data_IF_804755676323
#
_entry.id   IF_804755676323
#
_cell.length_a   1.000
_cell.length_b   1.000
_cell.length_c   1.000
_cell.angle_alpha   90.00
_cell.angle_beta   90.00
_cell.angle_gamma   90.00
#
_symmetry.space_group_name_H-M   'P 1'
#
loop_
_entity.id
_entity.type
_entity.pdbx_description
1 polymer ?
#
# COMPACT_ATOMS: atom_id res chain seq x y z
N UNK A 1 63.75 21.28 18.33
CA UNK A 1 62.93 20.87 17.59
C UNK A 1 61.53 20.05 17.88
N UNK A 2 61.40 19.46 19.23
CA UNK A 2 60.50 18.53 19.68
C UNK A 2 59.17 19.51 19.51
N UNK A 3 59.17 20.86 19.90
CA UNK A 3 57.62 21.88 19.77
C UNK A 3 57.51 22.04 18.38
N UNK A 4 58.56 22.21 17.55
CA UNK A 4 57.99 22.22 15.87
C UNK A 4 57.46 21.15 15.12
N UNK A 5 57.72 19.47 15.59
CA UNK A 5 57.10 18.71 15.54
C UNK A 5 55.86 18.07 15.80
N UNK A 6 55.14 18.83 17.29
CA UNK A 6 54.15 18.80 17.71
C UNK A 6 53.13 19.94 16.74
N UNK A 7 53.71 20.93 16.50
CA UNK A 7 52.90 22.29 15.69
C UNK A 7 52.55 21.61 14.54
N UNK A 8 53.36 20.63 13.66
CA UNK A 8 53.41 20.50 12.25
C UNK A 8 52.26 19.21 12.57
N UNK A 9 52.48 18.30 13.59
CA UNK A 9 51.63 17.35 13.74
C UNK A 9 50.04 17.58 13.69
N UNK A 10 49.90 18.64 15.05
CA UNK A 10 48.70 19.61 15.41
C UNK A 10 47.99 20.06 14.01
N UNK A 11 48.76 20.43 12.70
CA UNK A 11 48.08 20.94 11.69
C UNK A 11 47.93 20.42 10.55
N UNK A 12 48.98 18.97 10.67
CA UNK A 12 48.09 17.70 9.63
C UNK A 12 46.91 17.13 10.08
N UNK A 13 46.72 17.17 11.68
CA UNK A 13 46.04 16.35 12.41
C UNK A 13 44.51 17.28 11.92
N UNK A 14 44.34 18.35 11.92
CA UNK A 14 43.27 19.69 11.53
C UNK A 14 43.07 19.76 10.13
N UNK A 15 43.74 19.16 8.85
CA UNK A 15 43.82 19.03 7.63
C UNK A 15 42.82 18.01 7.59
N UNK A 16 43.28 16.85 7.99
CA UNK A 16 42.90 15.24 7.63
C UNK A 16 41.47 15.74 8.26
N UNK A 17 41.14 15.85 9.50
CA UNK A 17 39.45 16.46 10.15
C UNK A 17 38.44 17.14 8.79
N UNK A 18 39.40 18.22 8.84
CA UNK A 18 38.56 19.36 7.98
C UNK A 18 38.24 18.13 6.25
N UNK A 19 39.37 17.54 6.25
CA UNK A 19 39.07 17.03 4.89
C UNK A 19 37.67 15.62 4.50
N UNK A 20 37.92 15.06 5.73
CA UNK A 20 36.96 14.22 6.82
C UNK A 20 35.66 15.29 6.75
N UNK A 21 35.51 16.17 7.54
CA UNK A 21 33.88 16.61 7.46
C UNK A 21 34.17 16.91 6.60
N UNK A 22 34.35 17.56 4.98
CA UNK A 22 33.78 17.64 4.17
C UNK A 22 33.47 16.74 2.86
N UNK A 23 34.11 15.87 3.05
CA UNK A 23 33.82 14.36 2.46
C UNK A 23 32.71 14.07 3.52
N UNK A 24 32.36 13.79 4.54
CA UNK A 24 31.11 13.21 4.96
C UNK A 24 29.86 14.21 4.24
N UNK A 25 30.01 16.05 4.67
CA UNK A 25 29.12 16.37 3.92
C UNK A 25 28.68 16.44 2.96
N UNK A 26 29.81 16.27 2.32
CA UNK A 26 29.64 16.26 0.29
C UNK A 26 28.61 15.05 0.13
N UNK A 27 28.90 13.44 0.40
CA UNK A 27 27.91 12.01 0.90
C UNK A 27 26.75 12.56 1.02
N UNK A 28 26.93 13.27 2.73
CA UNK A 28 25.37 13.25 3.04
C UNK A 28 24.69 14.63 1.59
N UNK A 29 24.91 15.53 1.52
CA UNK A 29 24.52 16.22 0.12
C UNK A 29 23.76 15.33 -0.74
N UNK A 30 24.66 14.54 -2.07
CA UNK A 30 24.48 13.73 -2.56
C UNK A 30 23.31 12.57 -2.23
N UNK A 31 23.85 11.96 -0.89
CA UNK A 31 21.88 11.36 -0.37
C UNK A 31 20.80 11.83 -0.10
N UNK A 32 21.63 13.23 0.19
CA UNK A 32 19.76 14.02 0.09
C UNK A 32 19.45 15.00 -1.19
N UNK A 33 20.15 14.80 -2.22
CA UNK A 33 20.13 15.04 -4.04
C UNK A 33 19.20 13.71 -4.43
N UNK A 34 19.96 12.73 -4.13
CA UNK A 34 19.15 11.40 -4.71
C UNK A 34 17.92 11.14 -4.00
N UNK A 35 17.64 11.56 -2.72
CA UNK A 35 16.24 11.09 -1.81
C UNK A 35 15.23 12.37 -2.67
N UNK A 36 15.72 13.48 -2.45
CA UNK A 36 14.83 14.57 -3.10
C UNK A 36 14.36 14.26 -4.74
N UNK A 37 14.93 13.66 -5.50
CA UNK A 37 15.11 13.64 -6.80
C UNK A 37 13.76 12.27 -6.79
N UNK A 38 14.58 11.41 -6.55
CA UNK A 38 13.10 10.29 -6.15
C UNK A 38 11.93 10.09 -5.66
N UNK A 39 11.88 11.34 -4.88
CA UNK A 39 10.61 11.80 -4.39
C UNK A 39 9.88 12.66 -5.18
N UNK A 40 10.42 13.35 -6.38
CA UNK A 40 10.33 14.48 -7.63
C UNK A 40 9.74 13.06 -8.69
N UNK A 41 10.33 12.18 -8.75
CA UNK A 41 9.79 11.07 -9.72
C UNK A 41 8.68 10.12 -9.80
N UNK A 42 8.69 10.20 -8.21
CA UNK A 42 6.98 9.63 -7.20
C UNK A 42 6.09 10.35 -7.77
N UNK A 43 6.29 11.43 -6.96
CA UNK A 43 5.16 12.70 -7.41
C UNK A 43 4.87 13.00 -8.83
N UNK A 44 6.22 13.05 -9.82
CA UNK A 44 5.07 13.13 -11.48
C UNK A 44 4.77 11.72 -12.07
N UNK A 45 4.69 10.75 -11.62
CA UNK A 45 4.02 9.39 -11.43
C UNK A 45 3.28 9.91 -11.10
N UNK A 46 2.73 10.18 -9.95
CA UNK A 46 1.23 10.80 -9.35
C UNK A 46 0.61 11.24 -9.81
N UNK A 47 1.12 12.35 -10.04
CA UNK A 47 0.83 13.74 -10.72
C UNK A 47 -0.42 13.30 -12.30
N UNK A 48 0.37 12.57 -13.09
CA UNK A 48 0.36 12.22 -14.47
C UNK A 48 -0.49 11.00 -14.33
N UNK A 49 -0.94 10.48 -12.98
CA UNK A 49 -1.53 9.31 -13.10
C UNK A 49 -3.08 10.12 -12.82
N UNK A 50 -2.93 11.14 -11.61
CA UNK A 50 -4.21 11.94 -11.48
C UNK A 50 -4.96 12.34 -12.58
N UNK A 51 -4.11 13.27 -13.49
CA UNK A 51 -4.27 13.90 -14.42
C UNK A 51 -4.99 12.93 -15.48
N UNK A 52 -4.22 12.14 -15.88
CA UNK A 52 -5.00 11.08 -16.76
C UNK A 52 -6.29 10.60 -16.76
N UNK A 53 -6.46 9.81 -15.53
CA UNK A 53 -7.67 9.57 -14.84
C UNK A 53 -8.37 10.35 -15.06
N UNK A 54 -8.61 11.88 -14.52
CA UNK A 54 -9.44 12.72 -14.30
C UNK A 54 -9.47 13.06 -15.79
N UNK A 55 -8.99 13.03 -16.80
CA UNK A 55 -9.19 12.90 -18.51
C UNK A 55 -10.17 11.75 -18.51
N UNK A 56 -9.98 10.55 -18.27
CA UNK A 56 -10.90 9.77 -18.65
C UNK A 56 -12.15 9.50 -18.09
N UNK A 57 -12.03 9.82 -16.68
CA UNK A 57 -13.39 10.36 -16.06
C UNK A 57 -14.17 11.55 -16.39
N UNK A 58 -13.78 12.61 -16.92
CA UNK A 58 -14.42 14.03 -17.25
C UNK A 58 -14.54 13.67 -19.30
N UNK A 59 -13.56 13.44 -19.70
CA UNK A 59 -14.04 13.48 -20.96
C UNK A 59 -14.06 12.52 -21.82
N UNK A 60 -13.92 11.00 -21.42
CA UNK A 60 -14.19 9.82 -21.87
C UNK A 60 -15.23 9.61 -21.21
N UNK A 61 -15.68 10.17 -20.22
CA UNK A 61 -16.94 10.04 -19.67
C UNK A 61 -17.18 8.53 -18.88
N UNK A 62 -15.99 7.73 -18.18
CA UNK A 62 -15.73 6.51 -18.07
C UNK A 62 -16.77 5.91 -16.72
N UNK A 63 -17.72 6.80 -16.37
CA UNK A 63 -18.75 6.70 -15.48
C UNK A 63 -19.95 6.06 -16.11
N UNK A 64 -19.81 6.34 -17.28
CA UNK A 64 -20.79 6.38 -18.28
C UNK A 64 -21.04 4.74 -18.81
N UNK A 65 -20.08 4.06 -18.86
CA UNK A 65 -19.67 3.41 -20.03
C UNK A 65 -19.77 1.41 -18.80
N UNK A 66 -20.93 1.34 -19.98
CA UNK A 66 -21.46 -0.18 -19.36
C UNK A 66 -20.76 -1.54 -19.29
N UNK A 67 -20.13 -1.78 -20.70
CA UNK A 67 -19.16 -2.86 -20.79
C UNK A 67 -17.61 -2.67 -20.21
N UNK A 68 -17.18 -3.75 -19.50
CA UNK A 68 -15.58 -3.58 -19.12
C UNK A 68 -15.13 -4.01 -20.45
N UNK A 69 -15.20 -4.09 -21.79
CA UNK A 69 -14.33 -4.28 -22.74
C UNK A 69 -14.34 -3.23 -23.51
N UNK A 70 -15.01 -2.04 -22.99
CA UNK A 70 -14.74 -0.32 -23.13
C UNK A 70 -13.34 0.11 -22.99
N UNK A 71 -12.95 0.55 -24.49
CA UNK A 71 -11.43 0.84 -24.71
C UNK A 71 -10.33 1.70 -23.58
N UNK A 72 -11.44 3.02 -22.83
CA UNK A 72 -11.36 3.66 -22.39
C UNK A 72 -10.79 3.24 -21.02
N UNK A 73 -12.12 2.21 -20.13
CA UNK A 73 -11.97 1.33 -19.00
C UNK A 73 -10.78 0.64 -19.09
N UNK A 74 -10.48 0.14 -20.18
CA UNK A 74 -9.14 -0.98 -20.49
C UNK A 74 -7.66 -0.21 -20.50
N UNK A 75 -7.73 1.63 -20.58
CA UNK A 75 -7.10 2.61 -20.60
C UNK A 75 -6.62 2.56 -19.52
N UNK A 76 -8.10 2.79 -18.25
CA UNK A 76 -8.11 2.91 -17.02
C UNK A 76 -7.36 2.37 -16.14
N UNK A 77 -7.67 0.89 -16.17
CA UNK A 77 -7.32 -0.56 -15.47
C UNK A 77 -5.83 -0.41 -16.07
N UNK A 78 -5.08 -0.42 -16.83
CA UNK A 78 -3.99 -0.81 -17.62
C UNK A 78 -3.22 0.50 -16.59
N UNK A 79 -3.48 1.36 -16.80
CA UNK A 79 -2.99 2.90 -16.48
C UNK A 79 -2.64 2.99 -14.74
N UNK A 80 -3.64 2.46 -14.46
CA UNK A 80 -3.56 2.16 -12.55
C UNK A 80 -2.50 1.18 -12.06
N UNK A 81 -2.82 0.09 -12.83
CA UNK A 81 -2.23 -1.33 -13.03
C UNK A 81 -0.48 -1.11 -12.68
N UNK A 82 -0.23 -0.12 -14.13
CA UNK A 82 1.46 0.50 -14.29
C UNK A 82 2.19 1.72 -13.16
N UNK A 83 0.83 2.46 -12.94
CA UNK A 83 1.22 2.99 -11.59
C UNK A 83 2.03 2.51 -10.52
N UNK A 84 0.77 1.59 -9.88
CA UNK A 84 1.13 0.81 -8.76
C UNK A 84 2.40 0.20 -8.66
N UNK A 85 2.56 -0.12 -9.74
CA UNK A 85 3.82 -1.42 -9.96
C UNK A 85 5.16 -0.29 -10.00
N UNK A 86 5.00 1.16 -9.95
CA UNK A 86 6.15 2.28 -10.21
C UNK A 86 6.23 3.06 -8.78
N UNK A 87 5.37 3.25 -8.14
CA UNK A 87 5.33 3.81 -6.81
C UNK A 87 5.52 3.13 -5.76
N UNK A 88 5.83 4.09 -5.00
CA UNK A 88 6.72 3.36 -3.09
C UNK A 88 5.26 2.97 -2.20
N UNK A 89 5.23 2.27 -1.27
CA UNK A 89 4.20 1.76 -0.43
C UNK A 89 3.72 3.27 -0.32
N UNK A 90 3.98 4.09 0.35
CA UNK A 90 3.48 5.43 0.68
C UNK A 90 2.39 6.20 -0.88
N UNK A 91 3.02 6.24 -1.77
CA UNK A 91 1.99 6.74 -2.72
C UNK A 91 0.91 5.91 -2.99
N UNK A 92 0.84 4.82 -2.93
CA UNK A 92 0.25 3.44 -2.94
C UNK A 92 -0.80 3.54 -2.49
N UNK A 93 -0.66 3.90 -1.16
CA UNK A 93 -1.78 4.48 -0.22
C UNK A 93 -2.34 5.58 -0.47
N UNK A 94 -2.39 6.52 -1.02
CA UNK A 94 -2.39 7.52 -1.59
C UNK A 94 -3.70 7.60 -2.91
N UNK A 95 -2.76 6.36 -3.63
CA UNK A 95 -3.61 5.88 -4.49
C UNK A 95 -4.94 5.61 -4.52
N UNK A 96 -5.00 4.29 -3.26
CA UNK A 96 -6.19 3.70 -3.11
C UNK A 96 -6.65 4.56 -2.19
N UNK A 97 -6.61 5.60 -1.43
CA UNK A 97 -7.41 6.46 -0.49
C UNK A 97 -8.06 7.28 -2.25
N UNK A 98 -7.42 7.57 -3.23
CA UNK A 98 -7.79 8.79 -4.37
C UNK A 98 -8.66 7.97 -5.04
N UNK A 99 -8.71 6.54 -5.27
CA UNK A 99 -9.75 6.21 -6.48
C UNK A 99 -10.79 5.91 -5.40
N UNK A 100 -10.46 5.25 -4.29
CA UNK A 100 -11.78 4.98 -3.17
C UNK A 100 -12.59 5.97 -3.31
N UNK A 101 -11.91 7.02 -3.14
CA UNK A 101 -12.91 8.79 -2.56
C UNK A 101 -13.77 9.10 -3.71
N UNK A 102 -12.98 9.17 -5.25
CA UNK A 102 -13.35 8.75 -6.48
C UNK A 102 -14.46 8.59 -6.94
N UNK A 103 -14.86 7.26 -5.87
CA UNK A 103 -15.82 6.63 -6.40
C UNK A 103 -15.92 5.31 -7.26
N UNK A 104 -14.84 5.21 -7.99
CA UNK A 104 -14.48 4.58 -9.37
C UNK A 104 -14.18 3.17 -8.97
N UNK A 105 -13.98 2.83 -7.62
CA UNK A 105 -13.64 1.65 -7.23
C UNK A 105 -15.25 1.14 -6.37
N UNK A 106 -15.58 0.04 -6.52
CA UNK A 106 -16.96 -0.99 -5.91
C UNK A 106 -17.09 -1.97 -6.66
N UNK A 107 -17.93 -3.05 -5.79
CA UNK A 107 -18.09 -4.30 -7.04
C UNK A 107 -19.08 -4.25 -7.71
N UNK A 108 -20.10 -3.03 -7.33
CA UNK A 108 -21.24 -3.15 -8.42
C UNK A 108 -20.59 -1.60 -9.57
N UNK A 109 -19.86 -1.41 -9.22
CA UNK A 109 -18.90 0.05 -10.25
C UNK A 109 -17.54 -0.88 -11.44
N UNK A 110 -18.07 -1.46 -12.07
CA UNK A 110 -17.27 -2.02 -13.35
C UNK A 110 -16.69 -0.68 -13.42
N UNK A 111 -16.06 0.18 -13.29
CA UNK A 111 -15.07 1.30 -13.88
C UNK A 111 -14.02 1.19 -13.58
N UNK A 112 -13.29 0.59 -12.28
CA UNK A 112 -11.81 0.38 -12.36
C UNK A 112 -11.59 -0.95 -11.86
N UNK A 113 -10.75 -1.93 -12.33
CA UNK A 113 -10.28 -2.90 -12.16
C UNK A 113 -9.30 -3.19 -10.91
N UNK A 114 -9.21 -3.62 -9.98
CA UNK A 114 -8.37 -3.90 -8.63
C UNK A 114 -8.13 -5.12 -8.61
N UNK A 115 -8.42 -6.31 -9.25
CA UNK A 115 -7.83 -7.45 -9.25
C UNK A 115 -6.17 -7.26 -9.94
N UNK A 116 -5.41 -8.23 -9.12
CA UNK A 116 -3.86 -8.02 -9.09
C UNK A 116 -3.02 -7.33 -8.49
N UNK A 117 -3.55 -6.05 -8.05
CA UNK A 117 -3.15 -4.90 -8.10
C UNK A 117 -2.08 -5.33 -6.60
N UNK A 118 -1.29 -4.26 -6.23
CA UNK A 118 0.44 -4.03 -5.51
C UNK A 118 0.01 -3.20 -4.69
N UNK A 119 -0.56 -3.56 -3.66
CA UNK A 119 -0.59 -2.46 -2.49
C UNK A 119 0.19 -2.68 -1.14
N UNK A 120 1.34 -3.75 -1.15
CA UNK A 120 2.04 -4.56 -0.29
C UNK A 120 2.60 -3.40 0.48
N UNK A 121 2.73 -3.60 1.42
CA UNK A 121 3.42 -2.56 2.20
C UNK A 121 3.36 -1.21 2.42
N UNK A 122 1.82 -0.45 1.85
CA UNK A 122 1.08 0.40 2.00
C UNK A 122 0.71 0.74 3.52
N UNK A 123 0.70 2.09 4.16
CA UNK A 123 0.00 2.78 5.21
C UNK A 123 -1.28 3.22 4.93
N UNK A 124 -2.42 2.02 5.04
CA UNK A 124 -3.73 2.39 5.09
C UNK A 124 -4.60 2.17 5.95
N UNK A 125 -4.25 2.57 7.05
CA UNK A 125 -5.17 2.46 8.46
C UNK A 125 -6.39 3.31 8.22
N UNK A 126 -7.75 2.76 8.67
CA UNK A 126 -8.95 3.30 8.39
C UNK A 126 -9.53 3.52 6.80
N UNK A 127 -8.40 2.66 6.14
CA UNK A 127 -9.35 3.56 4.69
C UNK A 127 -10.84 2.25 4.79
N UNK A 128 -11.51 2.96 3.58
CA UNK A 128 -12.84 2.37 3.37
C UNK A 128 -12.48 1.39 2.15
N UNK A 129 -12.74 0.26 2.04
CA UNK A 129 -12.90 -0.49 0.58
C UNK A 129 -14.13 -1.57 0.83
N UNK A 130 -15.08 -0.81 1.20
CA UNK A 130 -16.49 -1.66 1.51
C UNK A 130 -16.66 -2.28 0.10
N UNK A 131 -17.08 -3.58 -0.42
CA UNK A 131 -17.63 -3.87 -1.64
C UNK A 131 -16.50 -3.82 -2.63
N UNK A 132 -15.47 -4.16 -2.47
CA UNK A 132 -14.42 -3.72 -3.46
C UNK A 132 -14.00 -4.90 -4.06
N UNK A 133 -13.82 -5.55 -5.46
CA UNK A 133 -12.75 -6.71 -5.83
C UNK A 133 -11.91 -7.01 -5.72
N UNK A 134 -10.78 -7.35 -4.81
CA UNK A 134 -8.96 -7.05 -4.52
C UNK A 134 -9.17 -8.84 -5.25
N UNK A 135 -9.46 -9.38 -5.90
CA UNK A 135 -8.89 -11.02 -5.97
C UNK A 135 -7.71 -10.89 -6.75
N UNK A 136 -6.85 -11.78 -6.03
CA UNK A 136 -5.63 -11.65 -6.77
C UNK A 136 -4.19 -10.44 -6.14
N UNK A 137 -4.96 -9.66 -5.14
CA UNK A 137 -4.18 -8.52 -5.33
C UNK A 137 -3.43 -8.83 -4.07
N UNK A 138 -2.02 -8.23 -4.12
CA UNK A 138 -0.92 -8.51 -2.95
C UNK A 138 -1.23 -7.26 -1.97
N UNK A 139 -1.29 -7.28 -0.97
CA UNK A 139 -1.43 -6.46 0.53
C UNK A 139 -0.86 -7.14 1.47
N UNK A 140 0.39 -7.86 0.99
CA UNK A 140 0.82 -7.90 2.23
C UNK A 140 1.96 -7.09 2.86
N UNK A 141 1.89 -7.25 3.92
CA UNK A 141 2.96 -6.20 5.01
C UNK A 141 2.50 -5.26 5.05
N UNK A 142 1.34 -4.85 4.35
CA UNK A 142 0.31 -3.34 4.78
C UNK A 142 -0.36 -3.20 6.52
N UNK A 143 -0.46 -2.00 6.46
CA UNK A 143 -1.24 -1.22 7.70
C UNK A 143 -2.47 -1.04 7.26
N UNK A 144 -3.55 -1.86 7.84
CA UNK A 144 -5.13 -1.70 7.52
C UNK A 144 -5.79 -1.63 8.71
N UNK A 145 -5.19 -1.19 9.84
CA UNK A 145 -5.47 -1.08 11.48
C UNK A 145 -7.20 -0.56 11.07
N UNK A 146 -7.80 -0.96 11.51
CA UNK A 146 -9.84 -0.39 11.53
C UNK A 146 -9.54 -0.01 9.99
N UNK A 147 -9.58 -0.73 8.98
CA UNK A 147 -10.35 -0.87 7.50
C UNK A 147 -11.31 -1.21 7.65
N UNK A 148 -12.73 -1.19 6.85
CA UNK A 148 -13.64 -1.13 6.26
C UNK A 148 -13.34 -2.24 5.65
N UNK A 149 -13.37 -3.36 5.28
CA UNK A 149 -13.83 -4.45 4.21
C UNK A 149 -14.58 -5.15 3.87
N UNK A 150 -15.85 -5.06 4.41
CA UNK A 150 -16.74 -5.56 4.72
C UNK A 150 -17.29 -5.77 2.79
N UNK A 151 -17.94 -6.95 2.60
CA UNK A 151 -18.45 -7.35 1.77
C UNK A 151 -17.33 -7.75 0.31
N UNK A 152 -16.30 -7.42 0.87
CA UNK A 152 -14.89 -7.34 -0.21
C UNK A 152 -14.52 -8.73 -0.80
N UNK A 153 -14.38 -8.65 -2.24
CA UNK A 153 -13.94 -10.41 -2.38
C UNK A 153 -12.62 -10.03 -2.63
N UNK A 154 -12.18 -10.98 -1.97
CA UNK A 154 -10.10 -11.24 -1.28
C UNK A 154 -9.88 -12.95 -1.89
N UNK A 155 -10.73 -13.60 -2.83
CA UNK A 155 -10.26 -14.40 -3.65
C UNK A 155 -8.75 -14.92 -3.93
N UNK A 156 -7.67 -15.66 -3.33
CA UNK A 156 -6.44 -15.67 -3.63
C UNK A 156 -5.43 -14.25 -2.86
N UNK A 157 -6.42 -13.42 -2.87
CA UNK A 157 -5.41 -12.18 -2.42
C UNK A 157 -3.94 -12.50 -0.79
N UNK A 158 -3.12 -11.69 -1.12
CA UNK A 158 -2.03 -11.74 -0.34
C UNK A 158 -2.30 -10.88 1.18
N UNK A 159 -2.27 -11.35 1.48
CA UNK A 159 -3.25 -10.50 3.27
C UNK A 159 -1.81 -10.94 4.33
N UNK A 160 -0.67 -11.82 4.16
CA UNK A 160 0.37 -12.66 4.81
C UNK A 160 1.39 -11.07 5.49
N UNK A 161 1.55 -11.17 6.82
CA UNK A 161 2.27 -10.02 7.64
C UNK A 161 1.71 -8.89 7.72
N UNK A 162 0.29 -8.84 7.13
CA UNK A 162 -0.54 -7.48 7.55
C UNK A 162 -1.22 -6.77 8.73
N UNK A 163 -0.93 -5.60 9.37
CA UNK A 163 -1.65 -5.31 10.27
C UNK A 163 -3.41 -4.84 10.09
N UNK A 164 -3.73 -6.69 10.38
CA UNK A 164 -5.42 -6.50 9.96
C UNK A 164 -6.22 -5.77 12.04
N UNK A 165 -5.83 -5.03 12.97
CA UNK A 165 -6.23 -5.10 14.25
C UNK A 165 -7.57 -4.20 13.57
N UNK A 166 -8.65 -4.32 14.55
CA UNK A 166 -9.94 -3.84 14.23
C UNK A 166 -10.28 -3.94 12.53
N UNK A 167 -9.76 -4.36 11.61
CA UNK A 167 -10.88 -4.26 10.39
C UNK A 167 -11.59 -5.21 10.43
N UNK A 168 -12.64 -4.85 9.73
CA UNK A 168 -13.91 -5.00 9.49
C UNK A 168 -13.77 -6.00 8.20
N UNK A 169 -14.22 -7.47 8.37
CA UNK A 169 -14.28 -8.26 6.86
C UNK A 169 -16.09 -9.19 6.51
N UNK A 170 -16.59 -8.11 7.53
CA UNK A 170 -18.07 -8.84 7.41
C UNK A 170 -18.56 -9.10 6.53
N UNK A 171 -18.75 -10.33 6.28
CA UNK A 171 -19.54 -10.50 4.30
C UNK A 171 -18.13 -10.63 3.49
N UNK A 172 -17.28 -11.07 4.11
CA UNK A 172 -16.22 -10.87 2.58
C UNK A 172 -16.26 -12.28 2.17
N UNK A 173 -15.92 -12.27 1.19
CA UNK A 173 -15.65 -13.46 0.09
C UNK A 173 -13.47 -13.64 0.82
N UNK A 174 -13.07 -14.77 1.56
CA UNK A 174 -11.90 -15.05 1.78
C UNK A 174 -11.65 -16.52 1.52
N UNK A 175 -11.74 -16.91 0.27
CA UNK A 175 -11.86 -18.42 -0.92
C UNK A 175 -10.00 -18.29 -1.16
N UNK A 176 -8.86 -19.09 -1.04
CA UNK A 176 -8.07 -19.06 -0.61
C UNK A 176 -7.04 -17.93 -0.52
N UNK A 177 -7.22 -16.69 -0.03
CA UNK A 177 -6.53 -15.73 0.84
C UNK A 177 -5.75 -16.11 1.97
N UNK A 178 -3.95 -15.50 1.51
CA UNK A 178 -2.75 -15.87 2.56
C UNK A 178 -3.45 -14.99 3.65
N UNK A 179 -3.37 -15.54 5.10
CA UNK A 179 -2.96 -14.42 6.40
C UNK A 179 -2.24 -15.05 7.06
N UNK A 180 -0.92 -15.74 6.43
CA UNK A 180 0.00 -16.36 6.94
C UNK A 180 0.48 -15.13 7.92
N UNK A 181 0.82 -15.22 9.25
CA UNK A 181 1.44 -13.71 10.27
C UNK A 181 0.48 -12.58 10.35
N UNK A 182 -0.77 -12.68 9.41
CA UNK A 182 -1.29 -11.16 9.91
C UNK A 182 -2.25 -10.82 11.48
N UNK A 183 -2.27 -10.27 11.73
CA UNK A 183 -2.85 -9.96 13.32
C UNK A 183 -4.26 -9.16 12.94
N UNK A 184 -4.88 -9.73 13.65
CA UNK A 184 -6.70 -9.49 13.22
C UNK A 184 -7.15 -9.16 14.20
N UNK A 185 -6.61 -9.04 15.60
CA UNK A 185 -7.02 -8.89 17.03
C UNK A 185 -7.95 -7.82 17.38
N UNK A 186 -9.53 -8.01 17.58
CA UNK A 186 -10.04 -7.52 17.53
C UNK A 186 -10.93 -6.92 16.42
N UNK A 187 -10.43 -8.05 14.86
CA UNK A 187 -11.20 -7.88 13.70
C UNK A 187 -12.58 -8.28 13.95
N UNK A 188 -13.68 -7.83 12.68
CA UNK A 188 -14.71 -8.57 12.71
C UNK A 188 -15.09 -9.47 11.30
N UNK A 189 -14.53 -10.88 11.27
CA UNK A 189 -14.86 -11.63 10.30
C UNK A 189 -16.16 -12.48 10.53
N UNK A 190 -17.47 -11.20 10.96
CA UNK A 190 -19.00 -11.95 11.13
C UNK A 190 -19.24 -12.33 9.84
N UNK A 191 -19.84 -13.45 9.38
CA UNK A 191 -20.91 -14.01 7.97
C UNK A 191 -19.71 -13.76 6.60
N UNK A 192 -17.91 -13.76 7.21
CA UNK A 192 -17.38 -13.72 5.83
C UNK A 192 -16.70 -15.15 5.66
N UNK A 193 -16.86 -15.79 4.63
CA UNK A 193 -17.01 -17.37 3.88
C UNK A 193 -15.58 -17.46 3.31
N UNK A 194 -15.33 -19.04 2.92
CA UNK A 194 -14.18 -19.13 2.51
C UNK A 194 -12.52 -19.37 3.72
N UNK A 195 -13.03 -18.93 4.69
CA UNK A 195 -12.33 -19.28 5.42
C UNK A 195 -11.79 -21.02 6.14
N UNK A 196 -10.60 -21.04 6.42
CA UNK A 196 -10.58 -22.46 6.96
C UNK A 196 -9.73 -22.38 8.13
N UNK A 197 -9.88 -23.49 8.72
CA UNK A 197 -8.90 -23.45 10.16
C UNK A 197 -7.76 -23.46 9.98
N UNK A 198 -6.75 -24.12 8.70
CA UNK A 198 -5.39 -23.66 8.53
C UNK A 198 -5.16 -22.19 8.21
N UNK A 199 -6.10 -21.59 7.87
CA UNK A 199 -5.69 -20.27 7.70
C UNK A 199 -5.55 -19.68 8.66
N UNK A 200 -6.78 -19.61 9.86
CA UNK A 200 -6.76 -19.20 10.83
C UNK A 200 -6.19 -19.59 12.11
N UNK A 201 -5.23 -20.40 11.66
CA UNK A 201 -3.97 -21.03 12.41
C UNK A 201 -2.60 -20.26 12.35
N UNK A 202 -3.09 -20.23 10.91
CA UNK A 202 -1.26 -19.24 10.47
C UNK A 202 -1.46 -17.82 10.83
N UNK A 203 -2.42 -16.94 11.51
CA UNK A 203 -2.62 -15.51 11.63
C UNK A 203 -1.73 -15.61 13.06
N UNK A 204 -1.15 -14.20 13.27
CA UNK A 204 -0.55 -13.50 14.62
C UNK A 204 -1.76 -13.99 15.90
N UNK A 205 -3.03 -13.33 15.45
CA UNK A 205 -3.20 -13.11 16.49
C UNK A 205 -4.91 -13.09 16.08
N UNK A 206 -5.88 -13.29 16.86
CA UNK A 206 -7.21 -14.01 16.91
C UNK A 206 -7.55 -12.89 18.16
N UNK A 207 -6.86 -12.42 18.99
CA UNK A 207 -7.48 -11.66 20.48
C UNK A 207 -8.74 -11.21 20.28
N UNK A 208 -9.66 -11.48 20.37
CA UNK A 208 -11.50 -10.57 20.64
C UNK A 208 -12.00 -10.49 19.40
N UNK A 209 -11.14 -10.93 18.56
CA UNK A 209 -12.14 -10.94 16.57
C UNK A 209 -13.31 -11.73 16.93
N UNK A 210 -14.76 -11.40 16.16
CA UNK A 210 -15.33 -11.56 15.98
C UNK A 210 -15.35 -13.05 15.12
N UNK A 211 -15.60 -14.29 15.53
CA UNK A 211 -15.78 -15.17 14.09
C UNK A 211 -16.81 -15.55 13.23
N UNK A 212 -16.28 -16.07 12.07
CA UNK A 212 -17.94 -16.00 10.94
C UNK A 212 -18.92 -16.33 11.14
N UNK A 213 -19.13 -17.35 12.30
CA UNK A 213 -20.30 -17.98 13.07
C UNK A 213 -20.58 -16.93 14.38
N UNK A 214 -20.13 -15.80 14.37
CA UNK A 214 -20.58 -14.36 15.18
C UNK A 214 -20.13 -14.54 17.10
N UNK A 215 -19.12 -15.52 17.20
CA UNK A 215 -18.73 -15.94 18.69
C UNK A 215 -17.16 -15.01 18.45
N UNK A 216 -16.94 -14.56 19.97
CA UNK A 216 -15.50 -13.81 20.04
C UNK A 216 -14.26 -15.26 20.20
N UNK A 217 -13.41 -14.74 19.79
CA UNK A 217 -12.14 -15.65 19.73
C UNK A 217 -11.65 -15.04 21.20
N UNK A 218 -11.28 -15.61 22.22
CA UNK A 218 -10.95 -15.12 23.32
C UNK A 218 -9.24 -15.21 23.34
#
# INVERSE_FOLDING_TARGET
>A
MLLILLVCAGFVLTILLQAQNVQTMSQQTQNTQIHIASEQQQEAVLQNYLNKLTDLLVHDQLLKMRNRADPPKIAADALTLDTFSRVNPERKAELMRFIYHTKVISNDSTILDMQDVDVSKATMGNIDLQDTNLLGANISGADLHGANMSDTLLTFTNLSQTNLTRANFQGSDMHNTNLTGADLAGANLRDATGLTQTQLSSVKSLAGATMPDGSVHR
#
